data_IF_049190429714
#
_entry.id   IF_049190429714
#
_cell.length_a   1.000
_cell.length_b   1.000
_cell.length_c   1.000
_cell.angle_alpha   90.00
_cell.angle_beta   90.00
_cell.angle_gamma   90.00
#
_symmetry.space_group_name_H-M   'P 1'
#
loop_
_entity.id
_entity.type
_entity.pdbx_description
1 polymer ?
#
# COMPACT_ATOMS: atom_id res chain seq x y z
N UNK A 1 2.87 1.13 30.28
CA UNK A 1 3.91 0.80 29.06
C UNK A 1 3.52 1.39 27.74
N UNK A 2 4.15 1.78 26.86
CA UNK A 2 4.15 2.37 25.84
C UNK A 2 4.92 1.47 25.01
N UNK A 3 3.67 0.83 23.79
CA UNK A 3 4.07 -0.17 22.58
C UNK A 3 3.95 0.72 21.98
N UNK A 4 5.39 0.57 20.95
CA UNK A 4 5.88 1.27 19.47
C UNK A 4 5.18 0.08 18.58
N UNK A 5 4.22 0.75 17.43
CA UNK A 5 3.62 0.15 16.07
C UNK A 5 4.03 0.85 15.12
N UNK A 6 3.84 -0.39 13.93
CA UNK A 6 4.27 0.94 12.45
C UNK A 6 2.62 0.86 12.14
N UNK A 7 2.12 1.52 11.34
CA UNK A 7 1.07 1.40 10.36
C UNK A 7 1.75 1.39 8.64
N UNK A 8 0.78 0.84 8.19
CA UNK A 8 1.29 1.33 6.35
C UNK A 8 0.33 0.94 5.43
N UNK A 9 0.07 1.80 4.35
CA UNK A 9 -1.07 1.13 3.29
C UNK A 9 -0.17 0.98 2.39
N UNK A 10 -0.72 0.25 1.33
CA UNK A 10 -0.37 0.34 -0.13
C UNK A 10 -1.27 -0.06 -0.83
N UNK A 11 -0.83 0.61 -2.43
CA UNK A 11 -1.96 0.32 -3.09
C UNK A 11 -1.02 0.21 -4.73
N UNK A 12 -1.59 -1.05 -5.27
CA UNK A 12 -1.04 -1.40 -6.61
C UNK A 12 -1.92 -0.90 -7.91
N UNK A 13 -1.30 0.70 -7.52
CA UNK A 13 -2.17 1.20 -8.82
C UNK A 13 -3.31 2.60 -7.79
N UNK A 14 -3.78 3.40 -7.81
CA UNK A 14 -4.78 4.11 -7.29
C UNK A 14 -5.92 5.11 -7.77
N UNK A 15 -6.98 4.38 -7.92
CA UNK A 15 -7.59 3.72 -7.44
C UNK A 15 -6.65 2.27 -7.74
N UNK A 16 -6.35 0.70 -7.29
CA UNK A 16 -6.36 -0.33 -7.36
C UNK A 16 -6.50 -1.53 -5.93
N UNK A 17 -5.97 -2.71 -6.70
CA UNK A 17 -5.31 -3.76 -5.23
C UNK A 17 -4.81 -3.04 -4.19
N UNK A 18 -5.12 -2.88 -3.26
CA UNK A 18 -4.69 -2.42 -1.60
C UNK A 18 -5.14 -2.87 -0.67
N UNK A 19 -4.00 -3.17 0.28
CA UNK A 19 -3.49 -3.15 1.57
C UNK A 19 -3.11 -2.52 2.68
N UNK A 20 -3.67 -2.71 3.84
CA UNK A 20 -3.15 -2.25 4.99
C UNK A 20 -2.30 -3.20 5.94
N UNK A 21 -1.54 -2.77 6.87
CA UNK A 21 -1.32 -3.79 7.86
C UNK A 21 -1.05 -2.57 9.03
N UNK A 22 -0.76 -3.70 10.28
CA UNK A 22 0.19 -2.73 11.32
C UNK A 22 0.74 -3.70 12.00
N UNK A 23 1.93 -3.47 12.47
CA UNK A 23 2.95 -4.22 12.99
C UNK A 23 3.60 -4.43 14.19
N UNK A 24 4.17 -4.74 15.04
CA UNK A 24 5.15 -4.74 16.17
C UNK A 24 5.71 -5.72 16.35
N UNK A 25 5.23 -7.10 15.75
CA UNK A 25 6.15 -7.81 15.87
C UNK A 25 5.86 -8.99 15.05
N UNK A 26 6.58 -10.27 14.41
CA UNK A 26 6.04 -10.78 14.12
C UNK A 26 5.26 -12.28 14.62
N UNK A 27 4.79 -11.84 15.92
CA UNK A 27 3.86 -12.72 16.94
C UNK A 27 2.65 -11.36 17.22
N UNK A 28 2.91 -10.17 16.85
CA UNK A 28 1.93 -9.23 16.56
C UNK A 28 1.38 -8.39 15.72
N UNK A 29 0.81 -8.92 14.65
CA UNK A 29 0.22 -7.18 13.66
C UNK A 29 -0.95 -7.66 12.78
N UNK A 30 -1.24 -7.34 12.53
CA UNK A 30 -2.64 -7.63 11.31
C UNK A 30 -2.51 -7.03 10.07
N UNK A 31 -3.26 -7.74 8.83
CA UNK A 31 -3.29 -7.04 7.53
C UNK A 31 -4.32 -7.39 6.76
N UNK A 32 -5.01 -6.38 5.98
CA UNK A 32 -5.79 -7.11 5.35
C UNK A 32 -5.49 -5.98 3.85
N UNK A 33 -7.12 -6.17 3.38
CA UNK A 33 -7.25 -5.00 2.03
C UNK A 33 -8.56 -4.68 0.82
N UNK A 34 -8.21 -4.61 -0.01
CA UNK A 34 -9.43 -5.03 -0.63
C UNK A 34 -8.71 -4.83 -2.44
N UNK A 35 -9.75 -5.54 -3.45
CA UNK A 35 -9.58 -5.72 -4.86
C UNK A 35 -9.23 -4.11 -5.53
N UNK A 36 -9.86 -3.26 -4.73
CA UNK A 36 -9.76 -1.79 -5.63
C UNK A 36 -9.60 -0.95 -3.98
N UNK A 37 -8.71 0.23 -3.52
CA UNK A 37 -8.82 0.98 -3.10
C UNK A 37 -7.95 1.94 -3.32
N UNK A 38 -7.43 3.15 -3.18
CA UNK A 38 -6.28 4.41 -2.60
C UNK A 38 -5.19 4.22 -1.46
N UNK A 39 -3.67 4.56 -1.60
CA UNK A 39 -3.21 4.34 -0.77
C UNK A 39 -3.60 4.92 0.97
N UNK A 40 -3.68 5.95 0.91
CA UNK A 40 -4.23 6.98 1.97
C UNK A 40 -5.36 6.26 2.63
N UNK A 41 -6.33 5.72 2.18
CA UNK A 41 -7.33 4.53 2.46
C UNK A 41 -6.83 3.14 3.32
N UNK A 42 -5.68 2.72 2.81
CA UNK A 42 -5.12 1.72 3.55
C UNK A 42 -4.44 2.16 4.31
N UNK A 43 -3.67 2.93 4.30
CA UNK A 43 -2.94 3.89 5.89
C UNK A 43 -3.89 4.21 6.57
N UNK A 44 -4.68 5.15 6.62
CA UNK A 44 -5.82 5.33 7.47
C UNK A 44 -6.94 3.89 8.03
N UNK A 45 -6.55 3.44 7.55
CA UNK A 45 -7.75 1.87 7.83
C UNK A 45 -6.31 0.98 8.67
N UNK A 46 -5.27 1.14 8.09
CA UNK A 46 -4.14 -0.16 9.43
C UNK A 46 -3.88 0.98 10.42
N UNK A 47 -4.37 2.21 10.58
CA UNK A 47 -4.28 3.03 11.80
C UNK A 47 -5.66 2.40 12.98
N UNK A 48 -6.58 2.50 11.96
CA UNK A 48 -8.30 2.44 12.50
C UNK A 48 -8.24 1.02 13.14
N UNK A 49 -7.59 -0.40 12.10
CA UNK A 49 -7.55 -1.47 12.84
C UNK A 49 -7.12 -1.82 13.94
N UNK A 50 -5.87 -1.26 13.97
CA UNK A 50 -5.02 -1.24 15.40
C UNK A 50 -5.60 -0.58 16.32
N UNK A 51 -5.96 0.66 16.21
CA UNK A 51 -6.90 1.12 17.66
C UNK A 51 -8.08 0.29 18.03
N UNK A 52 -9.02 -0.18 16.60
CA UNK A 52 -9.82 -1.56 17.14
C UNK A 52 -9.23 -2.73 18.13
N UNK A 53 -7.74 -3.14 17.55
CA UNK A 53 -7.68 -4.37 18.03
C UNK A 53 -6.98 -4.46 19.51
N UNK A 54 -6.95 -3.05 19.84
CA UNK A 54 -5.83 -2.49 21.04
C UNK A 54 -6.81 -1.93 21.89
N UNK A 55 -7.86 -1.64 21.69
CA UNK A 55 -9.21 -1.08 22.77
C UNK A 55 -9.36 -1.49 23.97
N UNK A 56 -9.04 -3.37 23.92
CA UNK A 56 -9.91 -3.71 25.20
C UNK A 56 -7.98 -3.55 25.98
N UNK A 57 -7.35 -3.51 25.72
CA UNK A 57 -6.29 -3.39 26.26
C UNK A 57 -5.31 -1.87 27.32
N UNK A 58 -6.14 -0.96 26.72
CA UNK A 58 -5.93 0.42 27.28
C UNK A 58 -4.41 0.38 27.51
N UNK A 59 -3.63 0.13 26.52
CA UNK A 59 -2.17 0.51 26.28
C UNK A 59 -1.84 1.72 25.67
N UNK A 60 -0.94 2.79 26.36
CA UNK A 60 -0.61 3.65 25.38
C UNK A 60 -0.04 3.61 24.07
N UNK A 61 -0.03 4.03 23.30
CA UNK A 61 0.62 4.23 21.78
C UNK A 61 1.51 4.74 21.35
N UNK A 62 2.68 4.37 20.64
CA UNK A 62 3.28 5.08 20.04
C UNK A 62 3.89 4.67 18.67
N UNK A 63 2.83 5.74 17.61
CA UNK A 63 2.44 5.19 16.13
C UNK A 63 3.66 5.68 15.28
N UNK A 64 4.24 4.60 14.63
CA UNK A 64 5.35 5.18 13.68
C UNK A 64 4.11 4.97 12.18
N UNK A 65 4.49 6.04 11.39
CA UNK A 65 4.01 6.06 10.45
C UNK A 65 4.86 6.90 9.36
N UNK A 66 4.78 6.53 8.02
CA UNK A 66 5.35 7.51 7.00
C UNK A 66 4.71 8.29 6.43
N UNK A 67 2.84 8.05 6.34
CA UNK A 67 2.17 8.98 5.85
C UNK A 67 2.19 10.27 6.71
N UNK A 68 2.32 11.55 6.15
CA UNK A 68 1.97 12.74 6.51
C UNK A 68 0.72 13.06 6.71
N UNK A 69 -0.05 12.17 5.69
CA UNK A 69 -1.69 12.11 5.50
C UNK A 69 -2.46 11.92 6.54
N UNK A 70 -1.62 10.65 7.16
CA UNK A 70 -2.29 10.08 8.97
C UNK A 70 -2.13 10.65 9.73
N UNK A 71 -0.96 11.16 10.11
CA UNK A 71 -0.60 11.73 11.25
C UNK A 71 -1.19 13.21 11.27
N UNK A 72 -1.16 14.02 10.09
CA UNK A 72 -1.75 15.28 10.42
C UNK A 72 -3.63 15.09 10.16
N UNK A 73 -3.96 14.02 9.83
CA UNK A 73 -5.10 13.85 9.55
C UNK A 73 -5.73 14.03 11.37
N UNK A 74 -4.76 13.14 12.21
CA UNK A 74 -5.49 12.81 13.66
C UNK A 74 -4.99 13.94 14.49
N UNK A 75 -3.72 14.50 14.18
CA UNK A 75 -2.80 15.43 15.06
C UNK A 75 -3.80 16.93 14.99
N UNK A 76 -3.60 17.48 13.58
CA UNK A 76 -3.52 18.62 13.53
C UNK A 76 -5.44 19.23 12.20
N UNK A 77 -6.17 18.00 11.90
CA UNK A 77 -7.67 18.35 11.14
C UNK A 77 -8.82 17.91 11.79
N UNK A 78 -8.72 16.87 12.43
CA UNK A 78 -9.75 16.29 12.87
C UNK A 78 -10.97 17.32 13.68
N UNK A 79 -9.93 18.13 14.28
CA UNK A 79 -10.71 19.13 15.03
C UNK A 79 -11.33 19.93 14.61
N UNK A 80 -11.04 20.64 13.26
CA UNK A 80 -11.10 21.57 12.27
C UNK A 80 -12.33 20.76 11.72
N UNK A 81 -12.09 19.55 11.29
CA UNK A 81 -13.20 18.86 10.28
C UNK A 81 -14.60 18.65 11.14
N UNK A 82 -14.47 18.67 11.90
CA UNK A 82 -15.26 18.09 13.20
C UNK A 82 -16.14 19.10 13.75
N UNK A 83 -15.73 20.20 13.92
CA UNK A 83 -16.15 21.79 14.31
C UNK A 83 -17.06 22.45 12.54
N UNK A 84 -16.48 21.72 11.74
CA UNK A 84 -17.04 22.48 10.40
C UNK A 84 -17.86 21.17 9.96
N UNK A 85 -18.81 20.14 10.62
CA UNK A 85 -19.47 19.27 10.12
C UNK A 85 -19.19 18.39 9.36
N UNK A 86 -18.17 18.05 9.02
CA UNK A 86 -17.13 16.92 8.06
C UNK A 86 -16.79 17.67 7.01
N UNK A 87 -16.56 18.83 6.78
CA UNK A 87 -16.89 19.48 5.34
C UNK A 87 -15.49 20.22 5.32
N UNK A 88 -14.93 20.44 4.34
CA UNK A 88 -14.03 21.46 4.10
C UNK A 88 -14.77 22.84 3.67
N UNK A 89 -13.59 24.14 3.33
CA UNK A 89 -13.88 25.32 2.86
C UNK A 89 -15.03 25.51 1.55
N UNK A 90 -14.76 24.41 0.64
CA UNK A 90 -15.74 24.40 -0.63
C UNK A 90 -16.94 23.90 -0.31
N UNK A 91 -17.66 23.36 0.92
CA UNK A 91 -19.10 22.90 1.45
C UNK A 91 -18.60 21.21 0.71
N UNK A 92 -17.57 21.17 0.14
CA UNK A 92 -17.79 19.17 -0.10
C UNK A 92 -17.54 18.09 1.20
N UNK A 93 -17.29 17.21 1.45
CA UNK A 93 -17.59 16.35 2.43
C UNK A 93 -15.65 16.31 2.51
N UNK A 94 -15.29 16.20 3.49
CA UNK A 94 -13.72 15.42 3.68
C UNK A 94 -13.61 14.32 2.96
N UNK A 95 -12.40 13.79 2.22
CA UNK A 95 -11.79 12.45 1.95
C UNK A 95 -12.17 11.68 2.80
N UNK A 96 -12.43 10.31 2.81
CA UNK A 96 -12.35 9.44 3.72
C UNK A 96 -12.72 9.85 4.99
N UNK A 97 -13.96 10.52 5.28
CA UNK A 97 -14.79 11.20 6.34
C UNK A 97 -14.98 9.72 6.94
N UNK A 98 -15.36 8.90 6.62
CA UNK A 98 -16.11 7.55 6.94
C UNK A 98 -14.57 6.93 7.90
N UNK A 99 -13.22 7.10 7.28
CA UNK A 99 -12.36 6.47 8.19
C UNK A 99 -12.17 7.27 9.55
N UNK A 100 -12.58 8.74 9.25
CA UNK A 100 -12.31 10.37 10.06
C UNK A 100 -12.56 9.53 11.45
N UNK A 101 -14.44 9.67 10.63
CA UNK A 101 -14.94 9.57 12.27
C UNK A 101 -14.91 8.52 12.74
N UNK A 102 -14.31 7.15 12.51
CA UNK A 102 -14.03 6.05 12.91
C UNK A 102 -13.05 5.83 13.42
N UNK A 103 -12.02 6.88 13.33
CA UNK A 103 -10.44 7.29 13.87
C UNK A 103 -10.57 7.75 15.33
N UNK A 104 -11.29 8.86 15.02
CA UNK A 104 -12.07 10.08 16.21
C UNK A 104 -12.36 9.12 17.14
N UNK A 105 -13.61 8.53 17.07
CA UNK A 105 -13.98 7.69 17.64
C UNK A 105 -13.34 6.50 18.62
N UNK A 106 -12.80 5.93 17.78
CA UNK A 106 -11.97 4.68 18.00
C UNK A 106 -10.49 5.48 18.82
N UNK A 107 -9.95 6.77 18.79
CA UNK A 107 -8.92 7.56 19.78
C UNK A 107 -9.35 8.37 21.03
N UNK A 108 -10.43 8.81 20.78
CA UNK A 108 -10.91 9.60 21.50
C UNK A 108 -10.55 8.85 23.51
N UNK A 109 -10.22 9.35 25.04
CA UNK A 109 -10.33 8.64 25.73
C UNK A 109 -8.94 7.85 25.82
N UNK A 110 -8.04 7.85 24.71
CA UNK A 110 -6.36 7.21 24.71
C UNK A 110 -5.40 7.65 24.82
N UNK A 111 -4.48 7.61 24.90
CA UNK A 111 -2.96 8.04 25.08
C UNK A 111 -2.31 7.53 23.58
N UNK A 112 -2.51 8.04 22.61
CA UNK A 112 -1.49 7.57 21.53
C UNK A 112 -1.04 8.71 20.88
N UNK A 113 0.58 8.81 20.67
CA UNK A 113 1.16 9.45 20.03
C UNK A 113 1.55 8.89 18.65
N UNK A 114 2.20 10.04 17.68
CA UNK A 114 2.50 9.50 16.53
C UNK A 114 3.92 9.89 16.02
N UNK A 115 4.74 9.13 15.70
CA UNK A 115 6.34 9.27 14.84
C UNK A 115 6.30 9.18 13.18
N UNK A 116 6.60 10.91 12.73
CA UNK A 116 6.76 10.42 11.42
C UNK A 116 7.99 9.78 11.05
N UNK A 117 8.17 8.77 10.29
CA UNK A 117 8.94 8.12 9.57
C UNK A 117 9.25 8.69 8.48
N UNK A 118 11.09 8.59 8.18
CA UNK A 118 10.89 8.90 6.35
C UNK A 118 10.60 7.67 5.90
N UNK A 119 9.80 7.11 4.71
CA UNK A 119 9.50 6.24 3.64
C UNK A 119 11.25 6.01 3.58
N UNK A 120 10.80 4.62 3.09
CA UNK A 120 12.31 3.73 2.74
C UNK A 120 13.10 3.48 3.85
N UNK A 121 14.43 2.83 3.67
CA UNK A 121 14.81 1.71 4.21
C UNK A 121 15.47 2.66 5.71
N UNK A 122 15.55 1.86 6.95
CA UNK A 122 15.97 2.32 8.32
C UNK A 122 14.97 2.13 9.01
N UNK A 123 14.22 1.66 8.85
CA UNK A 123 12.77 1.63 9.86
C UNK A 123 12.42 0.30 9.84
N UNK A 124 12.89 -0.74 10.78
CA UNK A 124 12.28 -2.01 10.41
C UNK A 124 11.03 -2.26 10.96
N UNK A 125 10.47 -1.37 12.20
CA UNK A 125 8.89 -1.43 12.04
C UNK A 125 8.04 -1.83 10.83
N UNK A 126 8.70 -0.13 10.31
CA UNK A 126 7.94 0.32 9.02
C UNK A 126 8.12 -0.41 7.79
N UNK A 127 8.79 -1.15 7.76
CA UNK A 127 9.35 -1.81 6.59
C UNK A 127 8.72 -3.00 6.54
N UNK A 128 8.53 -3.74 7.85
CA UNK A 128 8.08 -4.83 8.33
C UNK A 128 6.75 -4.69 7.88
N UNK A 129 5.77 -3.56 8.27
CA UNK A 129 4.49 -2.88 8.11
C UNK A 129 4.18 -2.62 6.60
N UNK A 130 5.00 -1.73 5.60
CA UNK A 130 5.27 -2.16 4.12
C UNK A 130 4.85 -3.39 3.85
N UNK A 131 5.95 -3.94 4.05
CA UNK A 131 5.96 -5.62 3.17
C UNK A 131 4.56 -6.15 3.54
N UNK A 132 3.82 -6.16 4.94
CA UNK A 132 2.63 -6.72 4.88
C UNK A 132 1.47 -6.20 4.08
N UNK A 133 1.97 -5.11 4.38
CA UNK A 133 0.23 -3.99 3.24
C UNK A 133 0.65 -4.60 2.27
N UNK A 134 2.17 -4.61 0.98
CA UNK A 134 2.15 -4.79 0.02
C UNK A 134 1.60 -6.18 -0.31
N UNK A 135 1.72 -7.26 0.77
CA UNK A 135 1.72 -8.85 0.37
C UNK A 135 0.28 -8.96 0.38
N UNK A 136 -0.74 -8.38 0.67
CA UNK A 136 -1.93 -7.86 0.81
C UNK A 136 -2.78 -7.49 -0.23
N UNK A 137 -1.83 -6.26 -0.59
CA UNK A 137 -2.52 -5.66 -2.14
C UNK A 137 -1.97 -6.56 -3.03
N UNK A 138 -0.93 -7.44 -2.99
CA UNK A 138 -0.72 -8.27 -4.38
C UNK A 138 -1.50 -10.01 -4.02
N UNK A 139 -2.01 -9.74 -2.99
CA UNK A 139 -2.98 -11.53 -2.90
C UNK A 139 -4.07 -11.29 -3.72
N UNK A 140 -4.63 -9.71 -3.46
CA UNK A 140 -5.97 -9.21 -4.22
C UNK A 140 -5.35 -9.21 -5.70
N UNK A 141 -4.17 -8.62 -6.20
CA UNK A 141 -3.70 -8.86 -7.25
C UNK A 141 -4.37 -9.96 -7.96
N UNK A 142 -3.65 -10.64 -7.33
CA UNK A 142 -3.37 -12.77 -7.95
C UNK A 142 -4.71 -13.73 -7.36
N UNK A 143 -5.76 -12.71 -6.80
CA UNK A 143 -6.87 -13.08 -6.59
C UNK A 143 -6.82 -14.41 -5.37
N UNK A 144 -6.24 -14.13 -4.65
CA UNK A 144 -5.41 -15.24 -3.54
C UNK A 144 -5.92 -14.95 -1.94
N UNK A 145 -5.50 -15.54 -0.80
CA UNK A 145 -5.80 -15.69 -0.30
C UNK A 145 -4.85 -14.29 0.80
N UNK A 146 -5.49 -13.18 1.42
CA UNK A 146 -5.07 -12.52 2.53
C UNK A 146 -3.79 -13.15 3.79
N UNK A 147 -2.90 -13.29 4.11
CA UNK A 147 -2.78 -13.30 5.15
C UNK A 147 -3.26 -12.24 6.31
N UNK A 148 -3.84 -12.58 7.24
CA UNK A 148 -4.34 -11.39 8.21
C UNK A 148 -3.22 -11.21 9.40
N UNK A 149 -2.68 -11.95 9.57
CA UNK A 149 -1.73 -11.96 10.76
C UNK A 149 -2.49 -12.55 11.82
N UNK A 150 -1.71 -12.64 12.95
CA UNK A 150 -1.85 -13.41 14.98
C UNK A 150 -2.74 -12.18 15.12
N UNK A 151 -3.01 -10.86 14.85
CA UNK A 151 -3.89 -9.99 15.43
C UNK A 151 -3.14 -9.64 16.96
N UNK A 152 -3.69 -9.15 17.33
CA UNK A 152 -2.93 -8.18 18.90
C UNK A 152 -2.84 -9.52 19.56
N UNK A 153 -1.50 -9.73 19.92
CA UNK A 153 -1.06 -11.10 20.60
C UNK A 153 -1.02 -10.75 22.43
N UNK A 154 -0.24 -9.41 22.29
CA UNK A 154 0.31 -8.63 23.49
C UNK A 154 -0.11 -8.19 24.71
N UNK A 155 -0.07 -9.23 25.76
CA UNK A 155 -0.94 -8.99 27.20
C UNK A 155 -1.69 -10.11 27.30
N UNK A 156 -2.47 -11.01 26.14
CA UNK A 156 -3.45 -11.90 26.75
C UNK A 156 -2.65 -13.39 27.31
N UNK A 157 -2.77 -13.70 28.04
CA UNK A 157 -3.01 -15.35 28.46
C UNK A 157 -3.43 -15.77 27.72
N UNK A 158 -3.29 -16.65 27.12
CA UNK A 158 -3.42 -17.67 25.96
C UNK A 158 -5.14 -17.92 25.73
N UNK A 159 -5.57 -17.09 24.28
CA UNK A 159 -6.48 -18.30 24.04
C UNK A 159 -7.90 -17.11 23.67
N UNK A 160 -8.06 -16.80 21.98
CA UNK A 160 -8.80 -17.67 21.40
C UNK A 160 -8.99 -16.47 19.87
N UNK A 161 -8.82 -17.41 18.94
CA UNK A 161 -8.89 -17.18 17.51
C UNK A 161 -9.75 -16.68 17.38
N UNK A 162 -10.62 -14.87 17.17
CA UNK A 162 -11.66 -14.33 16.79
C UNK A 162 -11.35 -14.44 15.37
N UNK A 163 -11.94 -15.22 14.67
CA UNK A 163 -12.62 -14.96 13.63
C UNK A 163 -14.06 -14.33 13.16
N UNK A 164 -13.51 -12.93 12.54
CA UNK A 164 -14.49 -12.15 12.30
C UNK A 164 -15.62 -12.83 11.25
N UNK A 165 -16.91 -12.39 10.84
CA UNK A 165 -17.90 -13.49 10.73
C UNK A 165 -18.75 -13.40 8.90
N UNK A 166 -19.19 -14.36 8.51
CA UNK A 166 -19.52 -15.05 7.22
C UNK A 166 -20.58 -15.58 7.45
N UNK A 167 -22.46 -14.98 7.33
CA UNK A 167 -23.19 -15.51 6.34
C UNK A 167 -23.80 -16.39 7.33
N UNK A 168 -25.16 -16.35 8.08
CA UNK A 168 -26.03 -17.61 8.36
C UNK A 168 -26.50 -18.26 7.38
N UNK A 169 -26.75 -19.46 7.20
CA UNK A 169 -28.30 -20.15 6.82
C UNK A 169 -27.98 -21.41 7.09
N UNK A 170 -29.44 -21.51 7.98
CA UNK A 170 -29.94 -22.65 9.07
C UNK A 170 -30.18 -24.48 8.31
N UNK A 171 -30.01 -25.18 9.36
CA UNK A 171 -30.55 -26.10 9.38
C UNK A 171 -30.60 -26.77 10.81
N UNK A 172 -31.18 -26.78 11.36
CA UNK A 172 -32.32 -27.80 12.49
C UNK A 172 -31.75 -29.11 12.52
N UNK A 173 -31.80 -30.42 13.25
CA UNK A 173 -32.21 -30.37 14.83
C UNK A 173 -31.24 -31.20 15.59
N UNK A 174 -31.75 -31.64 16.69
CA UNK A 174 -30.69 -32.17 17.76
C UNK A 174 -31.12 -34.38 17.32
N UNK A 175 -31.24 -34.80 18.74
CA UNK A 175 -30.20 -35.94 18.71
C UNK A 175 -30.83 -37.09 19.43
N UNK A 176 -29.81 -38.24 19.61
CA UNK A 176 -30.09 -39.42 20.35
C UNK A 176 -29.46 -41.09 19.77
N UNK A 177 -28.11 -41.04 20.45
CA UNK A 177 -27.87 -42.14 21.49
C UNK A 177 -28.13 -43.60 20.67
N UNK A 178 -27.43 -44.51 21.31
CA UNK A 178 -27.78 -45.98 21.58
C UNK A 178 -27.12 -46.89 20.51
N UNK A 179 -25.61 -48.09 20.54
CA UNK A 179 -25.82 -49.05 21.12
C UNK A 179 -26.52 -50.44 20.02
N UNK A 180 -24.75 -51.35 19.74
CA UNK A 180 -25.50 -52.63 19.79
C UNK A 180 -25.47 -52.84 18.39
N UNK A 181 -25.04 -54.40 17.69
CA UNK A 181 -24.38 -55.22 18.57
C UNK A 181 -24.08 -56.51 17.24
N UNK A 182 -22.91 -57.27 17.48
CA UNK A 182 -22.82 -58.58 16.84
C UNK A 182 -21.50 -58.93 16.25
N UNK A 183 -20.69 -59.54 17.08
CA UNK A 183 -19.90 -60.54 16.76
C UNK A 183 -20.11 -61.92 16.48
N UNK A 184 -19.90 -62.37 15.53
CA UNK A 184 -19.39 -63.99 16.09
C UNK A 184 -18.89 -64.64 14.71
N UNK A 185 -17.67 -64.83 14.39
CA UNK A 185 -16.68 -66.42 15.21
C UNK A 185 -17.48 -67.66 13.99
N UNK A 186 -16.21 -68.00 13.43
CA UNK A 186 -16.17 -69.69 13.80
C UNK A 186 -14.62 -69.59 13.30
N UNK A 187 -13.72 -70.09 13.81
CA UNK A 187 -12.21 -71.10 13.91
C UNK A 187 -12.82 -72.32 12.51
N UNK A 188 -11.80 -73.30 12.55
CA UNK A 188 -10.28 -73.31 12.69
C UNK A 188 -10.09 -74.34 11.51
N UNK A 189 -8.68 -75.22 11.13
CA UNK A 189 -7.73 -76.31 11.30
C UNK A 189 -7.24 -75.97 10.71
N UNK A 190 -6.12 -76.97 10.97
CA UNK A 190 -4.33 -76.98 10.54
C UNK A 190 -4.25 -78.75 9.62
N UNK A 191 -3.12 -78.81 9.28
CA UNK A 191 -1.93 -78.31 9.19
C UNK A 191 -0.98 -78.24 8.36
N UNK A 192 0.48 -77.87 9.25
CA UNK A 192 2.19 -78.43 8.94
C UNK A 192 2.35 -78.59 8.04
N UNK A 193 3.63 -78.50 7.50
CA UNK A 193 5.21 -78.90 6.40
C UNK A 193 6.02 -77.84 6.57
N UNK A 194 6.90 -79.06 6.80
CA UNK A 194 8.53 -77.91 7.04
C UNK A 194 9.64 -77.70 5.62
N UNK A 195 9.59 -76.87 6.15
CA UNK A 195 11.50 -76.37 5.49
C UNK A 195 10.96 -76.09 4.35
N UNK A 196 11.83 -75.06 3.60
CA UNK A 196 13.14 -74.72 3.39
C UNK A 196 13.80 -73.44 3.50
N UNK A 197 14.81 -73.35 4.33
CA UNK A 197 15.72 -71.96 4.03
C UNK A 197 16.43 -71.18 2.99
N UNK A 198 15.73 -70.24 1.96
CA UNK A 198 16.46 -69.65 1.55
C UNK A 198 16.88 -68.00 1.85
N UNK A 199 17.11 -67.75 2.71
CA UNK A 199 17.96 -66.12 3.15
C UNK A 199 19.06 -66.01 2.06
N UNK A 200 18.51 -64.99 1.11
CA UNK A 200 19.61 -64.10 0.55
C UNK A 200 19.17 -63.50 -1.02
N UNK A 201 17.27 -63.28 -0.86
CA UNK A 201 17.59 -62.37 -2.31
C UNK A 201 16.00 -61.41 -2.36
N UNK A 202 15.48 -61.31 -1.46
CA UNK A 202 14.65 -60.12 -0.96
C UNK A 202 15.21 -58.92 -0.17
N UNK A 203 16.23 -59.04 0.28
CA UNK A 203 16.83 -57.48 1.15
C UNK A 203 17.78 -56.83 0.04
N UNK A 204 17.89 -57.03 -1.16
CA UNK A 204 18.74 -56.14 -2.48
C UNK A 204 17.72 -55.86 -3.24
N UNK A 205 16.20 -56.37 -3.22
CA UNK A 205 15.40 -56.08 -4.49
C UNK A 205 14.26 -55.30 -3.25
N UNK A 206 14.05 -54.73 -2.06
CA UNK A 206 13.34 -53.94 -0.96
C UNK A 206 14.38 -52.45 -1.04
N UNK A 207 15.83 -52.94 -1.30
CA UNK A 207 16.93 -51.78 -0.84
C UNK A 207 16.64 -50.53 -2.24
N UNK A 208 16.66 -51.66 -3.72
CA UNK A 208 16.48 -51.46 -4.85
C UNK A 208 14.72 -50.73 -5.35
N UNK A 209 13.61 -51.21 -5.13
CA UNK A 209 12.31 -50.58 -4.86
C UNK A 209 12.72 -49.12 -4.33
N UNK A 210 13.03 -49.28 -2.54
CA UNK A 210 13.51 -47.86 -1.91
C UNK A 210 14.11 -46.95 -3.00
N UNK A 211 15.30 -47.14 -3.09
CA UNK A 211 16.16 -46.22 -4.04
C UNK A 211 15.32 -45.71 -5.62
N UNK A 212 14.80 -46.59 -6.07
CA UNK A 212 13.39 -46.58 -7.57
C UNK A 212 12.75 -45.36 -6.99
N UNK A 213 11.59 -45.29 -5.99
CA UNK A 213 10.56 -44.38 -5.28
C UNK A 213 11.47 -43.07 -5.13
N UNK A 214 12.71 -42.88 -4.12
CA UNK A 214 13.61 -41.90 -3.89
C UNK A 214 13.47 -40.75 -5.09
N UNK A 215 14.34 -41.78 -6.13
CA UNK A 215 14.21 -40.97 -7.75
C UNK A 215 13.20 -40.42 -8.56
N UNK A 216 12.03 -41.36 -8.08
CA UNK A 216 10.47 -40.81 -8.77
C UNK A 216 10.17 -39.61 -7.93
N UNK A 217 10.40 -39.57 -7.16
CA UNK A 217 9.54 -38.36 -5.80
C UNK A 217 10.70 -37.21 -6.66
N UNK A 218 11.91 -37.22 -6.17
CA UNK A 218 12.83 -36.13 -6.71
C UNK A 218 12.78 -35.58 -8.12
N UNK A 219 12.07 -36.91 -9.19
CA UNK A 219 12.44 -36.32 -10.54
C UNK A 219 10.66 -35.31 -10.68
N UNK A 220 9.30 -36.00 -9.61
CA UNK A 220 8.06 -34.98 -9.59
C UNK A 220 8.91 -33.94 -9.17
N UNK A 221 9.47 -34.06 -7.82
CA UNK A 221 9.74 -32.07 -7.00
C UNK A 221 10.58 -31.35 -8.20
N UNK A 222 11.61 -31.71 -8.93
CA UNK A 222 12.16 -31.34 -10.19
C UNK A 222 11.32 -30.84 -11.86
N UNK A 223 10.33 -31.78 -11.85
CA UNK A 223 9.02 -31.05 -12.58
C UNK A 223 8.44 -29.71 -11.79
N UNK A 224 8.34 -29.98 -10.83
CA UNK A 224 7.08 -29.14 -10.15
C UNK A 224 8.11 -27.87 -10.16
N UNK A 225 9.27 -27.88 -9.75
CA UNK A 225 10.26 -26.68 -9.69
C UNK A 225 10.21 -26.19 -11.02
N UNK A 226 10.28 -26.78 -11.96
CA UNK A 226 10.59 -26.44 -13.74
C UNK A 226 9.10 -25.62 -13.70
N UNK A 227 8.06 -26.21 -13.59
CA UNK A 227 6.65 -25.51 -13.75
C UNK A 227 6.76 -24.03 -13.03
N UNK A 228 7.11 -23.93 -11.89
CA UNK A 228 7.20 -22.70 -11.04
C UNK A 228 8.00 -21.66 -11.84
N UNK A 229 9.42 -22.04 -12.04
CA UNK A 229 10.80 -21.33 -13.51
C UNK A 229 9.81 -20.99 -14.82
N UNK A 230 8.92 -21.89 -14.92
CA UNK A 230 8.02 -20.93 -16.37
C UNK A 230 7.50 -20.39 -15.84
N UNK A 231 6.55 -20.16 -14.96
CA UNK A 231 6.11 -19.53 -14.37
C UNK A 231 6.55 -18.03 -14.27
N UNK A 232 7.12 -17.99 -13.55
CA UNK A 232 8.57 -16.83 -13.12
C UNK A 232 8.97 -15.79 -14.24
N UNK A 233 8.97 -16.86 -14.90
CA UNK A 233 9.79 -16.24 -16.59
C UNK A 233 8.43 -15.84 -16.87
N UNK A 234 7.20 -16.02 -17.51
CA UNK A 234 5.89 -15.47 -17.52
C UNK A 234 5.86 -13.98 -16.96
N UNK A 235 6.11 -14.09 -15.63
CA UNK A 235 5.36 -12.99 -15.11
C UNK A 235 6.84 -11.88 -15.35
N UNK A 236 8.04 -12.14 -15.27
CA UNK A 236 9.50 -11.36 -15.49
C UNK A 236 8.48 -11.32 -17.13
N UNK A 237 8.46 -11.65 -18.16
CA UNK A 237 8.19 -10.84 -19.43
C UNK A 237 6.86 -9.90 -19.20
N UNK A 238 5.97 -10.11 -18.56
CA UNK A 238 4.79 -9.60 -18.15
C UNK A 238 5.54 -8.32 -17.74
N UNK A 239 6.14 -8.24 -16.36
CA UNK A 239 6.42 -7.04 -16.10
C UNK A 239 7.52 -6.26 -16.67
N UNK A 240 8.30 -6.70 -17.80
CA UNK A 240 8.97 -5.63 -18.70
C UNK A 240 8.06 -5.75 -19.77
N UNK A 241 7.06 -5.91 -19.94
CA UNK A 241 5.89 -5.35 -21.05
C UNK A 241 5.48 -4.24 -20.35
N UNK A 242 5.06 -3.87 -19.20
CA UNK A 242 4.56 -2.71 -18.15
C UNK A 242 6.11 -1.87 -18.17
N UNK A 243 6.56 -1.81 -17.55
CA UNK A 243 7.98 -1.02 -17.80
C UNK A 243 8.30 -0.54 -19.40
N UNK A 244 7.74 -1.55 -20.12
CA UNK A 244 8.26 -0.79 -22.09
C UNK A 244 7.16 0.35 -21.84
N UNK A 245 6.02 -0.03 -21.55
CA UNK A 245 4.56 0.84 -21.57
C UNK A 245 4.78 2.08 -21.27
N UNK A 246 4.90 2.16 -19.76
CA UNK A 246 5.21 2.94 -19.05
C UNK A 246 6.30 4.09 -19.62
N UNK A 247 7.62 3.67 -19.86
CA UNK A 247 8.97 4.44 -20.72
C UNK A 247 7.59 5.27 -21.84
N UNK A 248 7.55 4.41 -22.97
CA UNK A 248 6.52 5.02 -23.66
C UNK A 248 5.97 6.20 -23.57
N UNK A 249 4.97 6.20 -22.50
CA UNK A 249 4.44 7.10 -22.29
C UNK A 249 4.65 8.36 -21.30
N UNK A 250 6.44 7.74 -20.82
CA UNK A 250 7.40 9.19 -20.42
C UNK A 250 7.45 9.50 -21.53
N UNK A 251 8.48 9.24 -22.62
CA UNK A 251 8.59 9.49 -23.98
C UNK A 251 7.58 10.67 -24.60
N UNK A 252 6.28 10.22 -24.50
CA UNK A 252 5.48 10.99 -24.78
C UNK A 252 5.22 12.31 -23.96
N UNK A 253 5.16 12.24 -23.22
CA UNK A 253 5.11 13.46 -21.74
C UNK A 253 6.45 14.26 -21.76
N UNK A 254 7.79 13.45 -22.14
CA UNK A 254 9.07 13.87 -22.34
C UNK A 254 8.53 15.20 -24.09
N UNK A 255 7.44 14.82 -25.06
CA UNK A 255 7.69 15.29 -26.52
C UNK A 255 6.82 16.51 -25.79
N UNK A 256 5.94 16.68 -24.90
CA UNK A 256 4.64 17.58 -24.69
C UNK A 256 5.11 18.62 -24.26
N UNK A 257 6.20 17.77 -22.90
CA UNK A 257 6.91 19.46 -21.93
C UNK A 257 8.00 20.06 -23.27
N UNK A 258 8.66 19.33 -24.61
CA UNK A 258 9.57 19.97 -25.03
C UNK A 258 8.47 20.86 -25.89
N UNK A 259 7.60 20.38 -27.07
CA UNK A 259 6.41 21.47 -27.55
C UNK A 259 6.21 22.58 -26.45
N UNK A 260 5.82 22.72 -24.96
CA UNK A 260 5.45 23.92 -24.84
C UNK A 260 6.68 24.62 -24.49
N UNK A 261 7.83 23.82 -24.20
CA UNK A 261 8.86 24.95 -23.88
C UNK A 261 9.03 25.67 -25.06
N UNK A 262 9.08 25.21 -26.37
CA UNK A 262 9.17 26.04 -27.69
C UNK A 262 7.89 26.97 -27.60
N UNK A 263 6.79 27.25 -27.36
CA UNK A 263 6.11 28.11 -27.22
C UNK A 263 5.97 29.06 -26.13
N UNK A 264 6.63 28.57 -24.94
CA UNK A 264 7.47 29.06 -24.11
C UNK A 264 8.02 30.21 -24.83
N UNK A 265 9.36 29.72 -24.89
CA UNK A 265 10.55 30.35 -25.54
C UNK A 265 9.58 31.41 -26.75
N UNK A 266 8.94 30.72 -27.36
CA UNK A 266 8.05 32.22 -28.84
C UNK A 266 7.65 33.15 -28.54
N UNK A 267 7.17 33.23 -27.15
CA UNK A 267 6.09 34.21 -25.97
C UNK A 267 7.33 35.01 -25.37
N UNK A 268 8.46 34.32 -24.94
CA UNK A 268 9.25 35.40 -24.73
C UNK A 268 10.32 36.16 -25.67
N UNK A 269 10.43 35.61 -26.80
CA UNK A 269 10.72 36.45 -27.51
C UNK A 269 9.80 37.57 -28.20
N UNK A 270 8.38 37.13 -28.37
CA UNK A 270 7.62 38.45 -28.58
C UNK A 270 7.80 39.59 -27.03
N UNK A 271 7.46 38.79 -26.08
CA UNK A 271 7.73 40.11 -24.90
C UNK A 271 9.45 40.97 -25.66
N UNK A 272 10.19 40.14 -25.96
CA UNK A 272 11.59 41.06 -25.52
C UNK A 272 11.42 42.24 -27.08
N UNK A 273 10.81 41.84 -27.94
CA UNK A 273 10.48 42.43 -29.11
C UNK A 273 9.48 43.51 -28.66
N UNK A 274 8.58 43.49 -28.20
CA UNK A 274 7.73 44.56 -27.22
C UNK A 274 8.18 45.16 -26.47
N UNK A 275 9.31 44.72 -25.82
CA UNK A 275 10.07 45.72 -24.83
C UNK A 275 11.06 47.23 -25.41
N UNK A 276 11.63 46.09 -26.54
CA UNK A 276 12.45 47.37 -27.51
C UNK A 276 11.31 47.73 -27.87
N UNK A 277 10.22 47.80 -28.75
CA UNK A 277 9.39 48.85 -29.06
C UNK A 277 9.15 50.18 -28.30
N UNK A 278 9.17 49.58 -26.80
CA UNK A 278 8.73 50.84 -25.62
C UNK A 278 9.76 51.40 -25.42
N UNK A 279 10.89 50.67 -25.45
CA UNK A 279 12.54 51.81 -25.55
C UNK A 279 12.58 52.62 -26.18
N UNK A 280 12.07 52.03 -27.54
CA UNK A 280 12.48 52.88 -28.64
C UNK A 280 11.54 53.92 -28.98
N UNK A 281 10.62 53.85 -28.25
CA UNK A 281 9.34 55.03 -27.84
C UNK A 281 9.60 55.82 -27.19
N UNK A 282 9.88 55.70 -26.18
CA UNK A 282 10.65 56.55 -24.88
C UNK A 282 11.54 57.15 -25.60
N UNK A 283 12.59 56.55 -25.77
CA UNK A 283 13.47 57.41 -26.72
C UNK A 283 13.48 58.88 -27.73
N UNK A 284 12.30 58.27 -28.92
CA UNK A 284 11.95 59.07 -29.16
C UNK A 284 10.82 60.06 -28.48
N UNK A 285 10.16 59.92 -27.80
CA UNK A 285 9.48 61.24 -26.23
C UNK A 285 10.50 62.20 -25.67
N UNK A 286 11.72 61.28 -25.64
CA UNK A 286 12.87 62.08 -25.01
C UNK A 286 13.47 63.00 -25.85
N UNK A 287 13.58 62.99 -27.34
CA UNK A 287 14.16 63.71 -28.54
C UNK A 287 13.23 64.96 -28.58
N UNK A 288 12.01 64.27 -28.69
CA UNK A 288 11.02 65.31 -29.08
C UNK A 288 10.58 66.26 -28.06
N UNK A 289 10.71 66.42 -27.04
CA UNK A 289 10.46 67.31 -25.38
C UNK A 289 12.18 67.88 -25.99
N UNK A 290 13.17 67.52 -26.50
CA UNK A 290 14.72 68.09 -26.08
C UNK A 290 14.23 69.23 -27.31
N UNK A 291 13.31 69.28 -28.52
CA UNK A 291 13.83 70.10 -29.66
C UNK A 291 12.38 71.27 -29.17
N UNK A 292 11.55 70.63 -28.84
CA UNK A 292 10.69 71.95 -27.92
C UNK A 292 11.07 72.99 -27.02
N UNK A 293 11.95 72.53 -26.53
CA UNK A 293 12.68 73.99 -25.59
C UNK A 293 13.60 74.89 -26.31
N UNK A 294 14.10 74.52 -27.52
CA UNK A 294 15.31 75.31 -27.73
C UNK A 294 14.42 76.31 -28.94
N UNK A 295 13.43 76.43 -29.20
CA UNK A 295 12.84 77.43 -30.05
C UNK A 295 12.09 78.56 -29.38
N UNK A 296 12.29 78.67 -28.13
CA UNK A 296 11.79 79.54 -27.50
C UNK A 296 12.66 80.58 -26.59
N UNK A 297 13.97 81.00 -27.41
CA UNK A 297 14.88 82.20 -26.81
C UNK A 297 15.70 82.43 -27.96
N UNK A 298 14.93 83.42 -28.32
CA UNK A 298 15.20 84.37 -29.57
C UNK A 298 14.49 85.73 -29.91
N UNK A 299 14.11 86.59 -28.71
CA UNK A 299 13.86 87.74 -29.22
C UNK A 299 13.90 88.49 -27.43
N UNK A 300 14.97 89.14 -27.05
CA UNK A 300 14.91 90.07 -25.96
C UNK A 300 15.13 91.37 -26.58
N UNK A 301 14.34 92.01 -26.67
CA UNK A 301 14.35 93.46 -27.42
C UNK A 301 14.30 94.13 -26.13
N UNK A 302 15.33 95.15 -25.69
CA UNK A 302 15.62 95.93 -24.22
C UNK A 302 14.90 97.38 -25.05
N UNK A 303 13.86 98.00 -24.81
CA UNK A 303 13.83 99.23 -24.55
C UNK A 303 11.99 99.42 -24.19
N UNK A 304 11.65 99.96 -23.17
CA UNK A 304 10.58 101.01 -22.96
C UNK A 304 10.61 101.60 -21.27
N UNK A 305 11.48 102.29 -21.54
CA UNK A 305 11.03 103.37 -20.29
C UNK A 305 10.06 104.03 -20.31
N UNK A 306 9.23 104.47 -18.80
CA UNK A 306 8.13 105.99 -19.30
C UNK A 306 7.21 105.76 -19.78
#
# INVERSE_FOLDING_TARGET
MTTVVAVDGSALGNPGPAGWAWYVDENCWAAGGWPSSSNNRGELTALLELLKATAPTNEELHVLADSQYVINSVTKWIAGWKANGWRKADKKPVVNVDLMQAIDKAITGRKVSFEWVRGHSGHPLNEAADDKARAAARAYQHHSSVESGPGWTRGENKGTTTTAPGSAQGSTTAPGSAQGSKSASKAASQPNEKQVKTSANTSGEAKTMSSQQKIANAQQSIAALQQQIAQTQREIASEQQKIVAAHQSIVTIQQNITAAQQKIAKIQQRIASAQQKIVSAQQEILSANRHGGRAKSADANPDTLF
#
